data_IF_953241694256
#
_entry.id   IF_953241694256
#
_cell.length_a   1.000
_cell.length_b   1.000
_cell.length_c   1.000
_cell.angle_alpha   90.00
_cell.angle_beta   90.00
_cell.angle_gamma   90.00
#
_symmetry.space_group_name_H-M   'P 1'
#
loop_
_entity.id
_entity.type
_entity.pdbx_description
1 polymer ?
#
# COMPACT_ATOMS: atom_id res chain seq x y z
N UNK A 1 -10.77 7.69 18.85
CA UNK A 1 -9.19 7.88 17.80
C UNK A 1 -9.32 6.41 16.97
N UNK A 2 -9.55 6.64 15.27
CA UNK A 2 -9.58 5.40 14.60
C UNK A 2 -8.54 4.20 14.81
N UNK A 3 -8.91 2.46 15.60
CA UNK A 3 -8.21 1.74 15.46
C UNK A 3 -7.33 1.21 14.23
N UNK A 4 -6.45 1.93 14.79
CA UNK A 4 -5.66 1.90 13.28
C UNK A 4 -5.18 0.24 13.09
N UNK A 5 -5.21 -0.62 14.13
CA UNK A 5 -4.32 -2.00 14.37
C UNK A 5 -5.84 -3.08 14.06
N UNK A 6 -6.98 -2.46 13.76
CA UNK A 6 -7.81 -3.45 12.97
C UNK A 6 -7.72 -3.26 11.50
N UNK A 7 -7.41 -1.93 11.23
CA UNK A 7 -7.36 -1.85 9.71
C UNK A 7 -5.91 -2.63 8.98
N UNK A 8 -5.17 -2.79 9.94
CA UNK A 8 -3.91 -3.84 9.72
C UNK A 8 -3.79 -4.78 9.44
N UNK A 9 -5.29 -5.81 10.20
CA UNK A 9 -5.54 -6.85 10.45
C UNK A 9 -5.85 -7.76 8.97
N UNK A 10 -6.18 -6.59 8.05
CA UNK A 10 -7.03 -7.36 7.03
C UNK A 10 -5.75 -8.11 6.08
N UNK A 11 -5.93 -9.47 6.01
CA UNK A 11 -5.27 -10.29 5.59
C UNK A 11 -4.76 -10.14 3.61
N UNK A 12 -5.20 -8.94 3.05
CA UNK A 12 -4.97 -8.32 1.93
C UNK A 12 -4.10 -7.77 1.93
N UNK A 13 -4.35 -6.50 2.58
CA UNK A 13 -3.58 -4.84 3.47
C UNK A 13 -2.21 -5.76 3.39
N UNK A 14 -2.08 -6.91 4.34
CA UNK A 14 -1.11 -7.54 5.41
C UNK A 14 0.07 -8.15 3.86
N UNK A 15 -0.67 -8.62 2.83
CA UNK A 15 0.37 -9.05 1.60
C UNK A 15 0.26 -8.41 0.71
N UNK A 16 0.08 -7.19 0.50
CA UNK A 16 0.40 -6.14 -0.65
C UNK A 16 1.56 -5.01 0.33
N UNK A 17 1.59 -5.16 1.91
CA UNK A 17 2.65 -4.93 2.56
C UNK A 17 3.79 -5.36 2.52
N UNK A 18 3.71 -6.55 2.49
CA UNK A 18 4.93 -7.83 2.74
C UNK A 18 5.37 -8.33 0.62
N UNK A 19 4.41 -7.78 -0.06
CA UNK A 19 5.15 -7.92 -1.61
C UNK A 19 5.38 -6.64 -1.69
N UNK A 20 4.60 -5.24 -1.53
CA UNK A 20 4.94 -4.61 -2.29
C UNK A 20 6.25 -3.96 -2.26
N UNK A 21 6.30 -3.93 -0.72
CA UNK A 21 7.48 -2.86 0.02
C UNK A 21 8.62 -3.90 -0.73
N UNK A 22 9.04 -5.21 -0.93
CA UNK A 22 10.03 -5.82 -1.43
C UNK A 22 10.41 -5.42 -3.07
N UNK A 23 9.13 -5.47 -3.86
CA UNK A 23 8.94 -4.91 -4.84
C UNK A 23 9.24 -3.63 -5.52
N UNK A 24 9.29 -2.59 -4.35
CA UNK A 24 9.60 -1.10 -4.31
C UNK A 24 10.81 -1.13 -4.28
N UNK A 25 11.43 -1.82 -3.04
CA UNK A 25 13.15 -1.81 -2.94
C UNK A 25 13.78 -3.31 -4.36
N UNK A 26 13.51 -3.54 -4.94
CA UNK A 26 13.84 -4.09 -6.20
C UNK A 26 14.42 -3.32 -7.22
N UNK A 27 13.18 -2.34 -7.46
CA UNK A 27 12.78 -1.65 -8.27
C UNK A 27 13.84 -0.09 -8.32
N UNK A 28 13.69 0.02 -6.79
CA UNK A 28 14.79 1.44 -6.70
C UNK A 28 16.02 1.35 -6.59
N UNK A 29 16.71 -0.14 -6.52
CA UNK A 29 17.43 -0.81 -6.63
C UNK A 29 17.99 -1.12 -8.25
N UNK A 30 17.22 -1.52 -8.55
CA UNK A 30 17.69 -1.79 -9.78
C UNK A 30 18.00 -0.50 -10.92
N UNK A 31 16.78 0.46 -10.56
CA UNK A 31 17.15 2.12 -11.15
C UNK A 31 18.70 2.74 -10.89
N UNK A 32 18.86 2.56 -9.56
CA UNK A 32 20.14 2.93 -9.00
C UNK A 32 21.46 2.51 -9.61
N UNK A 33 21.08 0.77 -9.76
CA UNK A 33 22.50 -0.16 -10.30
C UNK A 33 22.76 0.15 -11.74
N UNK A 34 21.29 0.13 -12.49
CA UNK A 34 21.65 0.54 -14.09
C UNK A 34 21.92 1.73 -14.17
N UNK A 35 21.76 2.82 -13.17
CA UNK A 35 22.29 3.94 -13.45
C UNK A 35 23.66 3.96 -13.40
N UNK A 36 24.51 3.32 -12.28
CA UNK A 36 25.77 3.05 -11.93
C UNK A 36 26.49 2.11 -13.02
N UNK A 37 26.06 1.17 -13.52
CA UNK A 37 26.73 0.08 -13.90
C UNK A 37 26.39 -0.03 -15.49
N UNK A 38 25.34 1.01 -15.71
CA UNK A 38 25.50 1.15 -17.32
C UNK A 38 25.27 0.22 -18.59
N UNK A 39 24.38 -0.86 -17.37
CA UNK A 39 23.79 -2.30 -18.03
C UNK A 39 22.24 -2.33 -18.20
N UNK A 40 21.96 -2.14 -19.85
CA UNK A 40 20.51 -2.27 -20.41
C UNK A 40 19.67 -3.37 -19.53
N UNK A 41 20.29 -4.41 -19.33
CA UNK A 41 20.04 -5.68 -18.62
C UNK A 41 19.25 -5.19 -17.28
N UNK A 42 19.38 -4.41 -16.44
CA UNK A 42 18.95 -3.30 -14.75
C UNK A 42 17.36 -2.43 -15.76
N UNK A 43 17.94 -1.80 -16.76
CA UNK A 43 17.62 -0.58 -16.83
C UNK A 43 15.77 -1.31 -17.07
N UNK A 44 16.11 -2.30 -18.28
CA UNK A 44 14.98 -3.54 -18.32
C UNK A 44 13.91 -3.70 -17.48
N UNK A 45 14.45 -4.61 -16.24
CA UNK A 45 14.26 -4.93 -14.95
C UNK A 45 13.31 -3.89 -14.20
N UNK A 46 13.89 -2.75 -13.84
CA UNK A 46 13.18 -1.07 -13.94
C UNK A 46 12.36 -1.60 -14.32
N UNK A 47 11.85 -1.05 -15.57
CA UNK A 47 10.71 -0.68 -16.42
C UNK A 47 9.79 -1.53 -16.27
N UNK A 48 9.70 -2.96 -15.82
CA UNK A 48 9.20 -3.93 -15.50
C UNK A 48 8.48 -3.65 -13.99
N UNK A 49 9.48 -3.77 -12.87
CA UNK A 49 9.35 -4.01 -11.56
C UNK A 49 8.38 -2.63 -11.03
N UNK A 50 9.37 -1.41 -11.65
CA UNK A 50 8.35 -0.10 -10.76
C UNK A 50 6.75 -0.32 -11.60
N UNK A 51 5.79 -0.30 -13.21
CA UNK A 51 4.84 -0.23 -12.45
C UNK A 51 3.93 -1.53 -12.03
N UNK A 52 4.67 -2.53 -11.92
CA UNK A 52 4.36 -3.42 -10.89
C UNK A 52 4.05 -3.04 -9.23
N UNK A 53 4.87 -2.25 -8.88
CA UNK A 53 5.58 -1.59 -7.91
C UNK A 53 4.63 -0.35 -7.41
N UNK A 54 4.45 0.29 -8.05
CA UNK A 54 3.10 1.57 -8.25
C UNK A 54 2.00 1.01 -8.45
N UNK A 55 1.47 -0.09 -9.09
CA UNK A 55 0.42 -0.75 -9.30
C UNK A 55 -0.01 -0.88 -8.00
N UNK A 56 0.90 -1.78 -7.28
CA UNK A 56 0.29 -2.83 -6.05
C UNK A 56 0.52 -1.35 -5.06
N UNK A 57 1.27 -0.41 -4.73
CA UNK A 57 1.16 0.71 -4.22
C UNK A 57 -0.23 1.39 -4.22
N UNK A 58 -0.45 1.79 -5.33
CA UNK A 58 -2.13 2.57 -5.73
C UNK A 58 -3.12 1.46 -4.90
N UNK A 59 -3.42 0.21 -5.22
CA UNK A 59 -3.87 -0.86 -5.10
C UNK A 59 -4.08 -0.77 -3.13
N UNK A 60 -2.99 -0.87 -2.44
CA UNK A 60 -2.78 -0.35 -0.85
C UNK A 60 -3.31 0.62 -0.34
N UNK A 61 -2.71 1.96 -1.23
CA UNK A 61 -3.63 3.33 -0.81
C UNK A 61 -5.06 3.22 -1.12
N UNK A 62 -5.44 3.24 -1.69
CA UNK A 62 -7.16 2.74 -2.03
C UNK A 62 -7.67 2.11 -1.56
N UNK A 63 -7.31 0.76 -1.02
CA UNK A 63 -8.19 0.40 -0.21
C UNK A 63 -7.49 0.70 1.50
N UNK A 64 -6.31 0.95 1.76
CA UNK A 64 -6.72 1.57 2.68
C UNK A 64 -7.83 3.00 3.69
N UNK A 65 -7.66 3.97 2.32
CA UNK A 65 -8.72 4.97 2.04
C UNK A 65 -9.91 4.34 2.43
N UNK A 66 -10.33 3.53 1.65
CA UNK A 66 -11.59 2.81 1.70
C UNK A 66 -12.43 2.23 2.84
N UNK A 67 -11.20 1.52 3.88
CA UNK A 67 -11.45 0.99 5.01
C UNK A 67 -11.53 2.24 6.19
N UNK A 68 -10.75 3.13 5.86
CA UNK A 68 -10.29 4.06 7.03
C UNK A 68 -11.65 5.02 6.36
N UNK A 69 -12.60 5.01 5.87
CA UNK A 69 -13.75 5.58 5.56
C UNK A 69 -14.77 4.86 6.07
N UNK A 70 -14.95 3.40 5.85
CA UNK A 70 -15.64 2.88 6.30
C UNK A 70 -16.05 2.76 8.08
N UNK A 71 -14.82 2.73 8.84
CA UNK A 71 -14.48 2.99 9.98
C UNK A 71 -15.03 4.45 10.44
N UNK A 72 -14.59 5.69 9.63
CA UNK A 72 -15.11 6.80 9.78
C UNK A 72 -16.85 6.82 9.95
N UNK A 73 -17.60 6.26 9.38
CA UNK A 73 -19.15 6.26 9.66
C UNK A 73 -19.52 5.46 10.02
N UNK A 74 -18.69 4.31 10.85
CA UNK A 74 -19.00 3.50 12.19
C UNK A 74 -18.97 3.73 13.23
N UNK A 75 -17.74 4.85 13.54
CA UNK A 75 -17.70 5.55 14.73
C UNK A 75 -19.02 6.81 14.50
N UNK A 76 -19.05 6.98 13.99
CA UNK A 76 -20.13 8.46 13.56
C UNK A 76 -21.45 7.65 13.90
N UNK A 77 -21.89 6.94 13.65
CA UNK A 77 -23.15 5.92 13.39
C UNK A 77 -23.55 5.78 14.82
N UNK A 78 -22.31 5.06 15.32
CA UNK A 78 -22.33 4.75 16.50
C UNK A 78 -22.82 5.61 17.73
N UNK A 79 -21.63 6.82 17.74
CA UNK A 79 -21.77 8.36 18.54
C UNK A 79 -23.21 8.87 18.51
N UNK A 80 -23.95 8.82 17.31
CA UNK A 80 -25.25 9.00 17.08
C UNK A 80 -26.14 8.37 17.46
N UNK A 81 -26.03 7.11 17.79
CA UNK A 81 -26.89 6.22 18.13
C UNK A 81 -26.46 6.29 19.63
N UNK A 82 -25.21 6.26 20.41
CA UNK A 82 -24.96 6.37 21.52
C UNK A 82 -25.80 7.82 22.62
N UNK A 83 -26.23 8.81 21.70
CA UNK A 83 -26.46 10.26 22.12
C UNK A 83 -28.21 10.19 22.45
N UNK A 84 -28.73 9.20 21.65
CA UNK A 84 -30.18 8.87 21.67
C UNK A 84 -30.49 8.09 22.84
N UNK A 85 -30.05 8.18 23.59
CA UNK A 85 -29.80 6.92 24.57
C UNK A 85 -29.58 7.57 26.10
#
# INVERSE_FOLDING_TARGET
MVDKREIRKDRYLKLMTKTGIPLAIISVLSLWAGRYFGSPGLGMLFFITCPLAMAIGLAYNIRYVMLAVRKQREEKEKEERGRTR
#
